data_IF_017594032487
#
_entry.id   IF_017594032487
#
_cell.length_a   1.000
_cell.length_b   1.000
_cell.length_c   1.000
_cell.angle_alpha   90.00
_cell.angle_beta   90.00
_cell.angle_gamma   90.00
#
_symmetry.space_group_name_H-M   'P 1'
#
loop_
_entity.id
_entity.type
_entity.pdbx_description
1 polymer ?
#
# COMPACT_ATOMS: atom_id res chain seq x y z
N UNK A 1 -8.01 -57.73 -15.84
CA UNK A 1 -6.50 -56.70 -15.42
C UNK A 1 -7.72 -55.48 -15.73
N UNK A 2 -8.55 -54.84 -16.72
CA UNK A 2 -9.25 -53.92 -16.50
C UNK A 2 -10.07 -53.42 -15.26
N UNK A 3 -10.56 -54.24 -14.68
CA UNK A 3 -11.35 -54.17 -13.84
C UNK A 3 -11.23 -54.01 -12.32
N UNK A 4 -9.15 -54.84 -12.08
CA UNK A 4 -8.81 -54.78 -10.89
C UNK A 4 -8.27 -53.53 -11.01
N UNK A 5 -7.43 -52.84 -11.82
CA UNK A 5 -7.06 -51.14 -11.76
C UNK A 5 -7.81 -50.19 -12.01
N UNK A 6 -9.19 -50.42 -12.14
CA UNK A 6 -10.19 -49.34 -11.78
C UNK A 6 -10.93 -49.50 -10.62
N UNK A 7 -10.45 -50.53 -9.94
CA UNK A 7 -11.15 -50.72 -8.70
C UNK A 7 -10.27 -49.83 -7.50
N UNK A 8 -8.60 -50.71 -7.79
CA UNK A 8 -7.98 -49.62 -7.23
C UNK A 8 -7.27 -48.15 -7.17
N UNK A 9 -7.68 -48.10 -8.54
CA UNK A 9 -7.99 -46.56 -8.43
C UNK A 9 -9.75 -45.85 -7.67
N UNK A 10 -10.45 -46.24 -7.64
CA UNK A 10 -10.97 -46.09 -6.82
C UNK A 10 -11.25 -45.62 -5.47
N UNK A 11 -10.79 -46.72 -4.61
CA UNK A 11 -9.95 -47.44 -3.61
C UNK A 11 -9.09 -46.32 -2.78
N UNK A 12 -8.15 -46.04 -4.19
CA UNK A 12 -6.80 -45.17 -3.39
C UNK A 12 -7.16 -43.45 -3.85
N UNK A 13 -8.13 -42.89 -4.65
CA UNK A 13 -8.34 -41.95 -5.22
C UNK A 13 -9.91 -41.34 -5.19
N UNK A 14 -10.89 -42.36 -4.64
CA UNK A 14 -12.27 -42.07 -4.52
C UNK A 14 -12.52 -42.15 -3.21
N UNK A 15 -12.53 -43.25 -2.61
CA UNK A 15 -12.97 -43.88 -1.57
C UNK A 15 -12.14 -44.70 -0.30
N UNK A 16 -10.93 -43.75 -0.07
CA UNK A 16 -9.64 -44.32 1.09
C UNK A 16 -9.94 -45.48 1.73
N UNK A 17 -11.40 -45.35 2.03
CA UNK A 17 -11.94 -45.97 3.40
C UNK A 17 -12.49 -47.73 2.84
N UNK A 18 -12.21 -47.93 1.03
CA UNK A 18 -12.89 -48.82 0.06
C UNK A 18 -12.03 -49.97 0.50
N UNK A 19 -12.41 -51.25 1.28
CA UNK A 19 -11.34 -52.34 1.37
C UNK A 19 -11.80 -53.14 0.84
N UNK A 20 -10.38 -53.56 -0.11
CA UNK A 20 -10.10 -54.21 -1.04
C UNK A 20 -10.57 -56.10 -0.89
N UNK A 21 -10.95 -56.58 -1.95
CA UNK A 21 -11.49 -57.96 -1.26
C UNK A 21 -10.12 -58.36 -1.87
N UNK A 22 -10.16 -59.52 -0.75
CA UNK A 22 -8.99 -60.48 -0.40
C UNK A 22 -8.95 -61.63 -1.84
N UNK A 23 -10.55 -62.11 -2.47
CA UNK A 23 -10.75 -62.92 -3.27
C UNK A 23 -9.79 -62.42 -4.64
N UNK A 24 -9.98 -61.29 -4.75
CA UNK A 24 -9.87 -60.26 -6.25
C UNK A 24 -8.31 -60.35 -6.06
N UNK A 25 -7.53 -59.70 -5.32
CA UNK A 25 -6.43 -58.68 -5.15
C UNK A 25 -5.33 -59.26 -4.07
N UNK A 26 -4.18 -59.77 -4.51
CA UNK A 26 -3.30 -60.70 -3.96
C UNK A 26 -2.44 -59.38 -2.92
N UNK A 27 -2.80 -60.28 -1.33
CA UNK A 27 -2.02 -60.17 -0.14
C UNK A 27 -1.10 -58.45 0.05
N UNK A 28 -0.54 -58.13 -1.26
CA UNK A 28 0.56 -57.54 -1.13
C UNK A 28 0.45 -56.29 -1.69
N UNK A 29 -0.84 -56.12 -2.44
CA UNK A 29 -1.86 -55.10 -2.81
C UNK A 29 -2.15 -54.51 -1.55
N UNK A 30 -2.97 -55.42 -0.96
CA UNK A 30 -3.52 -54.87 0.39
C UNK A 30 -2.93 -54.27 1.78
N UNK A 31 -1.23 -54.94 1.68
CA UNK A 31 -0.59 -54.50 2.60
C UNK A 31 0.33 -53.34 2.01
N UNK A 32 0.14 -53.22 0.80
CA UNK A 32 0.23 -51.50 0.21
C UNK A 32 -0.84 -50.71 0.07
N UNK A 33 -1.45 -50.64 0.18
CA UNK A 33 -2.87 -50.16 0.74
C UNK A 33 -3.14 -49.57 1.77
N UNK A 34 -2.70 -50.74 2.56
CA UNK A 34 -2.41 -50.36 4.15
C UNK A 34 -1.73 -49.34 4.68
N UNK A 35 -0.19 -49.69 4.19
CA UNK A 35 0.82 -48.75 4.33
C UNK A 35 0.74 -47.25 3.74
N UNK A 36 0.24 -47.56 2.51
CA UNK A 36 0.19 -45.73 1.76
C UNK A 36 -1.10 -45.06 2.52
N UNK A 37 -2.41 -45.66 3.27
CA UNK A 37 -3.20 -45.39 3.94
C UNK A 37 -3.02 -44.59 5.70
N UNK A 38 -1.82 -45.76 5.78
CA UNK A 38 -0.98 -45.23 7.03
C UNK A 38 -0.08 -44.02 6.92
N UNK A 39 1.08 -43.72 6.09
CA UNK A 39 2.06 -43.33 5.97
C UNK A 39 1.91 -41.47 4.64
N UNK A 40 0.55 -41.36 4.32
CA UNK A 40 -0.11 -40.21 3.59
C UNK A 40 -1.88 -40.56 3.84
N UNK A 41 -1.70 -39.05 4.46
CA UNK A 41 -3.82 -38.02 5.10
C UNK A 41 -3.73 -38.26 3.81
N UNK A 42 -4.91 -38.54 3.23
CA UNK A 42 -5.35 -38.43 1.97
C UNK A 42 -6.34 -38.03 2.50
N UNK A 43 -7.17 -37.09 1.38
CA UNK A 43 -8.22 -36.21 1.52
C UNK A 43 -9.97 -37.51 1.82
N UNK A 44 -9.52 -37.43 2.92
CA UNK A 44 -11.18 -38.53 3.27
C UNK A 44 -10.87 -39.43 4.50
N UNK A 45 -9.72 -40.07 4.56
CA UNK A 45 -9.54 -40.63 5.83
C UNK A 45 -10.45 -40.12 7.07
N UNK A 46 -10.62 -40.75 7.84
CA UNK A 46 -11.18 -40.43 8.77
C UNK A 46 -10.60 -39.14 9.53
N UNK A 47 -11.50 -37.81 9.52
CA UNK A 47 -10.96 -36.62 10.11
C UNK A 47 -9.87 -36.90 11.39
N UNK A 48 -9.21 -36.51 11.37
CA UNK A 48 -7.91 -36.23 12.33
C UNK A 48 -9.06 -34.78 13.22
N UNK A 49 -9.54 -35.20 13.96
CA UNK A 49 -10.35 -33.89 14.77
C UNK A 49 -9.50 -32.67 14.84
N UNK A 50 -9.26 -31.83 13.99
CA UNK A 50 -8.83 -30.91 13.39
C UNK A 50 -8.02 -30.31 14.56
N UNK A 51 -6.74 -30.36 14.79
CA UNK A 51 -6.20 -30.39 16.13
C UNK A 51 -5.71 -28.80 16.24
N UNK A 52 -6.45 -28.59 16.76
CA UNK A 52 -6.63 -26.41 16.53
C UNK A 52 -5.75 -25.71 15.62
N UNK A 53 -5.98 -26.33 14.33
CA UNK A 53 -5.69 -25.60 13.19
C UNK A 53 -5.55 -23.82 14.03
N UNK A 54 -4.71 -23.62 13.92
CA UNK A 54 -4.26 -22.51 14.90
C UNK A 54 -5.07 -21.49 13.95
N UNK A 55 -6.35 -20.87 14.47
CA UNK A 55 -6.99 -19.89 13.75
C UNK A 55 -6.12 -18.39 13.19
N UNK A 56 -5.31 -17.92 12.20
CA UNK A 56 -4.93 -16.63 11.94
C UNK A 56 -6.03 -16.29 12.18
N UNK A 57 -6.16 -15.17 12.37
CA UNK A 57 -7.07 -14.21 12.52
C UNK A 57 -6.32 -13.07 11.50
N UNK A 58 -6.54 -12.64 10.19
CA UNK A 58 -5.54 -11.32 9.75
C UNK A 58 -6.55 -10.32 8.91
N UNK A 59 -6.55 -9.38 9.86
CA UNK A 59 -7.31 -7.84 9.27
C UNK A 59 -6.60 -7.20 8.26
N UNK A 60 -7.29 -7.01 7.17
CA UNK A 60 -7.25 -6.47 6.17
C UNK A 60 -7.68 -4.78 6.26
N UNK A 61 -6.65 -3.83 6.19
CA UNK A 61 -7.24 -2.38 6.20
C UNK A 61 -6.59 -2.25 4.78
N UNK A 62 -8.03 -1.36 4.07
CA UNK A 62 -7.94 -0.90 2.83
C UNK A 62 -8.03 1.25 2.86
N UNK A 63 -7.09 1.62 2.97
CA UNK A 63 -6.83 2.56 3.14
C UNK A 63 -7.26 3.44 1.54
N UNK A 64 -8.58 4.24 1.73
CA UNK A 64 -8.28 4.97 0.51
C UNK A 64 -7.87 6.41 -0.08
N UNK A 65 -7.03 7.15 -0.92
CA UNK A 65 -6.41 7.58 -0.61
C UNK A 65 -6.87 8.47 -2.24
N UNK A 66 -7.11 10.11 -1.42
CA UNK A 66 -7.75 10.86 -2.59
C UNK A 66 -6.62 11.27 -3.93
N UNK A 67 -6.85 11.56 -4.97
CA UNK A 67 -5.73 11.94 -5.98
C UNK A 67 -5.75 13.50 -6.02
N UNK A 68 -6.83 14.20 -5.28
CA UNK A 68 -6.65 15.67 -5.30
C UNK A 68 -5.73 16.25 -4.39
N UNK A 69 -5.16 15.10 -3.11
CA UNK A 69 -4.13 15.78 -2.45
C UNK A 69 -2.95 16.06 -3.14
N UNK A 70 -2.81 15.14 -4.14
CA UNK A 70 -1.28 15.51 -5.07
C UNK A 70 -1.30 16.49 -5.75
N UNK A 71 -2.13 17.32 -5.73
CA UNK A 71 -2.12 18.69 -6.02
C UNK A 71 -2.22 19.90 -5.20
N UNK A 72 -2.23 19.53 -3.64
CA UNK A 72 -2.37 20.43 -2.85
C UNK A 72 -0.34 20.91 -2.43
N UNK A 73 -0.41 22.52 -2.20
CA UNK A 73 1.11 22.39 -1.69
C UNK A 73 1.29 22.16 -0.79
N UNK A 74 3.28 22.24 -0.48
CA UNK A 74 3.92 22.13 0.10
C UNK A 74 4.06 20.27 0.16
N UNK A 75 3.97 19.88 -0.63
CA UNK A 75 4.68 18.53 -1.06
C UNK A 75 3.75 17.33 -0.12
N UNK A 76 2.13 18.10 0.04
CA UNK A 76 1.13 17.09 0.91
C UNK A 76 1.34 15.58 -0.18
N UNK A 77 1.39 15.54 -1.58
CA UNK A 77 0.83 14.59 -2.34
C UNK A 77 2.06 13.39 -2.19
N UNK A 78 3.81 14.01 -1.70
CA UNK A 78 4.76 13.31 -1.43
C UNK A 78 3.89 12.35 -0.54
N UNK A 79 3.66 13.08 0.80
CA UNK A 79 3.98 13.15 2.01
C UNK A 79 2.20 11.71 2.13
N UNK A 80 1.49 11.90 1.34
CA UNK A 80 0.36 10.93 0.90
C UNK A 80 0.60 9.48 0.31
N UNK A 81 2.17 9.72 -0.44
CA UNK A 81 2.43 8.85 -1.07
C UNK A 81 3.56 7.99 -0.60
N UNK A 82 4.05 8.01 0.73
CA UNK A 82 4.73 7.40 1.99
C UNK A 82 6.16 8.21 1.33
N UNK A 83 6.38 9.51 0.76
CA UNK A 83 7.10 9.92 0.42
C UNK A 83 8.27 11.13 1.26
N UNK A 84 8.13 11.20 2.68
CA UNK A 84 8.54 11.85 3.78
C UNK A 84 9.71 13.07 3.13
N UNK A 85 11.12 12.16 3.31
CA UNK A 85 12.20 13.45 2.42
C UNK A 85 11.59 13.78 1.38
N UNK A 86 11.28 13.40 0.14
CA UNK A 86 10.69 14.47 -1.16
C UNK A 86 9.48 15.50 -0.69
N UNK A 87 8.65 15.07 0.18
CA UNK A 87 7.96 16.06 0.34
C UNK A 87 8.80 17.00 1.51
N UNK A 88 9.60 17.13 2.47
CA UNK A 88 10.06 17.87 2.98
C UNK A 88 10.55 19.47 1.94
N UNK A 89 11.79 18.45 1.35
CA UNK A 89 11.91 19.17 -0.05
C UNK A 89 11.45 20.05 -0.70
N UNK A 90 10.94 19.52 -0.99
CA UNK A 90 9.69 20.50 -1.85
C UNK A 90 8.88 21.56 -0.84
N UNK A 91 8.48 21.24 0.04
CA UNK A 91 8.33 21.94 1.23
C UNK A 91 8.71 23.07 2.00
N UNK A 92 10.29 23.04 2.03
CA UNK A 92 11.21 23.89 2.31
C UNK A 92 11.44 24.61 1.00
N UNK A 93 11.40 24.01 0.02
CA UNK A 93 11.91 25.04 -1.25
C UNK A 93 10.69 25.89 -1.66
N UNK A 94 9.33 25.80 -1.12
CA UNK A 94 8.40 26.35 -1.32
C UNK A 94 8.43 27.49 -0.30
N UNK A 95 8.39 26.78 0.73
CA UNK A 95 8.80 28.01 2.00
C UNK A 95 9.28 29.18 1.77
N UNK A 96 10.57 28.76 1.56
CA UNK A 96 11.73 29.44 0.80
C UNK A 96 11.78 30.34 -0.02
N UNK A 97 10.85 30.11 -0.90
CA UNK A 97 10.56 30.85 -2.61
C UNK A 97 9.53 31.58 -1.90
N UNK A 98 8.69 31.75 -1.30
CA UNK A 98 7.37 32.43 -0.71
C UNK A 98 8.00 33.23 0.29
N UNK A 99 9.28 32.81 0.80
CA UNK A 99 9.65 33.89 2.05
C UNK A 99 10.61 35.26 1.44
N UNK A 100 11.21 34.59 0.09
CA UNK A 100 11.89 36.03 -0.89
C UNK A 100 11.18 36.45 -1.42
N UNK A 101 10.08 35.80 -1.82
CA UNK A 101 8.83 36.78 -2.45
C UNK A 101 8.67 37.82 -1.69
N UNK A 102 8.31 37.77 -0.55
CA UNK A 102 7.27 38.36 0.67
C UNK A 102 8.08 39.16 1.37
N UNK A 103 9.21 38.78 1.39
CA UNK A 103 10.74 39.77 1.71
C UNK A 103 10.95 41.16 0.33
N UNK A 104 11.12 40.25 -0.62
CA UNK A 104 11.28 41.75 -1.89
C UNK A 104 10.09 42.53 -2.22
N UNK A 105 8.43 41.45 -1.86
CA UNK A 105 7.65 42.75 -1.77
C UNK A 105 7.54 43.45 -0.87
N UNK A 106 8.48 43.64 0.41
CA UNK A 106 8.24 44.38 1.77
C UNK A 106 9.22 45.55 0.96
N UNK A 107 10.66 45.34 0.50
CA UNK A 107 11.60 46.20 0.58
C UNK A 107 11.55 46.70 -1.12
N UNK A 108 10.05 46.42 -1.39
CA UNK A 108 9.68 47.34 -2.67
C UNK A 108 8.76 48.46 -1.64
N UNK A 109 7.64 48.21 -1.23
CA UNK A 109 6.89 48.48 -0.31
C UNK A 109 7.79 50.10 0.15
N UNK A 110 8.66 49.35 1.22
CA UNK A 110 10.04 50.44 1.96
C UNK A 110 10.24 51.34 0.77
N UNK A 111 10.73 51.20 -0.10
CA UNK A 111 11.06 52.22 -0.97
C UNK A 111 10.03 53.75 -1.86
N UNK A 112 8.96 53.12 -1.30
CA UNK A 112 8.05 54.06 -1.77
C UNK A 112 7.33 55.47 -0.83
N UNK A 113 7.39 56.29 -1.71
CA UNK A 113 7.16 57.59 -0.83
C UNK A 113 5.28 57.68 -0.63
N UNK A 114 5.22 58.70 0.07
CA UNK A 114 3.91 58.95 0.79
C UNK A 114 3.07 59.23 -0.62
N UNK A 115 3.12 59.16 -1.71
CA UNK A 115 2.44 59.33 -3.16
C UNK A 115 2.48 58.26 -3.84
N UNK A 116 2.99 57.13 -2.98
CA UNK A 116 3.09 55.72 -3.26
C UNK A 116 3.67 55.54 -4.47
N UNK A 117 4.64 56.32 -4.84
CA UNK A 117 5.79 56.72 -6.21
C UNK A 117 6.89 56.45 -5.75
N UNK A 118 7.28 55.04 -6.59
CA UNK A 118 9.04 55.19 -6.39
C UNK A 118 9.92 56.27 -6.92
N UNK A 119 11.09 57.06 -5.95
CA UNK A 119 11.82 57.89 -6.72
C UNK A 119 12.80 57.45 -7.36
N UNK A 120 13.22 58.41 -8.44
CA UNK A 120 13.97 57.89 -9.96
C UNK A 120 15.44 57.67 -8.63
N UNK A 121 15.90 58.43 -7.48
CA UNK A 121 16.95 57.69 -7.11
C UNK A 121 17.28 56.64 -6.49
N UNK A 122 15.88 55.41 -6.11
CA UNK A 122 16.34 54.16 -6.00
C UNK A 122 15.55 53.30 -6.97
N UNK A 123 14.78 53.52 -7.87
CA UNK A 123 14.36 52.69 -9.21
C UNK A 123 15.68 51.35 -9.51
N UNK A 124 16.72 51.51 -9.34
CA UNK A 124 17.84 50.26 -9.60
C UNK A 124 17.61 49.44 -8.41
N UNK A 125 17.01 50.01 -7.01
CA UNK A 125 17.43 49.16 -6.14
C UNK A 125 16.05 48.70 -6.03
N UNK A 126 14.75 49.14 -6.17
CA UNK A 126 13.63 48.64 -6.19
C UNK A 126 13.38 47.67 -7.62
N UNK A 127 14.38 48.02 -8.62
CA UNK A 127 13.79 46.39 -9.47
C UNK A 127 14.75 45.27 -9.49
N UNK A 128 15.43 45.36 -8.21
CA UNK A 128 16.80 44.55 -7.88
C UNK A 128 15.85 43.66 -6.79
N UNK A 129 15.33 44.86 -5.95
CA UNK A 129 14.10 44.05 -4.93
C UNK A 129 12.88 42.79 -5.68
N UNK A 130 12.45 43.71 -6.62
CA UNK A 130 11.19 43.17 -7.37
C UNK A 130 11.92 42.28 -8.61
N UNK A 131 13.06 41.63 -9.09
CA UNK A 131 13.23 40.77 -9.44
C UNK A 131 13.59 39.30 -8.20
N UNK A 132 14.19 39.95 -7.32
CA UNK A 132 13.70 39.08 -6.23
C UNK A 132 12.52 38.20 -6.02
N UNK A 133 11.56 39.65 -6.08
CA UNK A 133 10.29 38.88 -5.82
C UNK A 133 9.67 37.91 -6.24
N UNK A 134 9.60 38.35 -7.71
CA UNK A 134 9.30 37.52 -8.62
C UNK A 134 10.43 35.93 -9.04
N UNK A 135 11.59 35.99 -8.85
CA UNK A 135 11.86 34.85 -9.00
C UNK A 135 11.44 33.96 -7.61
N UNK A 136 11.61 34.76 -6.36
CA UNK A 136 11.30 33.82 -4.89
C UNK A 136 9.47 32.45 -5.78
N UNK A 137 9.07 33.72 -6.47
CA UNK A 137 7.32 33.07 -6.74
C UNK A 137 7.31 32.13 -7.41
N UNK A 138 8.47 32.57 -8.86
CA UNK A 138 8.68 31.60 -9.72
C UNK A 138 9.10 29.97 -9.38
N UNK A 139 10.66 30.42 -8.32
CA UNK A 139 10.88 28.89 -7.43
C UNK A 139 9.75 28.29 -6.87
N UNK A 140 8.81 28.94 -6.07
CA UNK A 140 7.85 28.11 -5.02
C UNK A 140 7.11 27.97 -6.65
N UNK A 141 6.27 28.15 -7.25
CA UNK A 141 5.27 28.03 -8.89
C UNK A 141 6.06 26.81 -8.88
N UNK A 142 7.45 26.68 -9.79
CA UNK A 142 8.09 25.49 -10.45
C UNK A 142 8.00 24.85 -9.87
N UNK A 143 8.72 24.69 -8.33
CA UNK A 143 8.57 23.46 -7.29
C UNK A 143 6.91 22.63 -6.92
N UNK A 144 6.02 23.67 -7.28
CA UNK A 144 4.82 23.01 -6.58
C UNK A 144 4.34 22.50 -8.06
N UNK A 145 4.76 22.86 -9.19
CA UNK A 145 4.34 22.09 -10.28
C UNK A 145 4.55 21.05 -10.63
N UNK A 146 6.34 20.71 -10.32
CA UNK A 146 7.37 19.65 -10.13
C UNK A 146 6.55 18.69 -9.17
N UNK A 147 6.29 19.51 -8.04
CA UNK A 147 6.36 18.36 -6.74
C UNK A 147 4.55 17.87 -7.20
N UNK A 148 3.67 17.84 -7.52
CA UNK A 148 2.30 17.48 -7.76
C UNK A 148 2.51 16.95 -9.02
N UNK A 149 3.43 17.35 -10.38
CA UNK A 149 3.60 16.14 -11.52
C UNK A 149 4.37 14.95 -10.56
N UNK A 150 5.08 14.82 -9.87
CA UNK A 150 6.12 13.53 -9.68
C UNK A 150 5.17 12.92 -8.47
N UNK A 151 4.48 13.55 -7.75
CA UNK A 151 2.99 12.82 -6.87
C UNK A 151 1.95 11.99 -7.46
N UNK A 152 1.56 12.96 -8.53
CA UNK A 152 0.79 12.73 -9.45
C UNK A 152 0.87 10.94 -10.01
N UNK A 153 2.23 11.43 -10.58
CA UNK A 153 2.48 9.72 -11.34
C UNK A 153 2.38 8.91 -10.22
N UNK A 154 3.28 8.70 -9.06
CA UNK A 154 2.88 7.90 -8.50
C UNK A 154 2.54 8.15 -7.34
N UNK A 155 0.86 8.14 -7.73
CA UNK A 155 -0.23 8.32 -6.88
C UNK A 155 -0.82 6.74 -7.08
N UNK A 156 -0.90 6.38 -5.60
CA UNK A 156 -1.83 4.97 -5.27
C UNK A 156 -2.87 4.86 -4.83
N UNK A 157 -4.34 4.91 -5.70
CA UNK A 157 -5.45 4.97 -5.07
C UNK A 157 -6.07 4.36 -3.47
N UNK A 158 -5.15 3.16 -3.39
CA UNK A 158 -5.87 1.93 -2.47
C UNK A 158 -4.27 1.70 -1.90
N UNK A 159 -3.72 1.64 -0.39
CA UNK A 159 -3.21 1.29 0.58
C UNK A 159 -3.87 -0.21 1.16
N UNK A 160 -2.84 -1.24 1.19
CA UNK A 160 -3.70 -2.20 1.72
C UNK A 160 -2.42 -2.80 2.74
N UNK A 161 -2.78 -2.97 4.47
CA UNK A 161 -1.94 -3.68 5.40
C UNK A 161 -2.45 -4.77 5.82
N UNK A 162 -2.01 -5.75 5.38
CA UNK A 162 -2.24 -6.53 6.22
C UNK A 162 -2.07 -6.91 7.84
N UNK A 163 -2.49 -7.40 9.18
CA UNK A 163 -2.28 -7.14 10.74
C UNK A 163 -2.71 -8.84 10.69
N UNK A 164 -1.82 -9.52 11.10
CA UNK A 164 -2.32 -10.64 11.97
C UNK A 164 -2.99 -10.49 13.47
N UNK A 165 -3.30 -10.86 13.63
CA UNK A 165 -4.60 -10.89 15.17
C UNK A 165 -4.40 -11.94 16.17
N UNK A 166 -3.86 -11.62 17.13
CA UNK A 166 -3.46 -12.92 18.36
C UNK A 166 -5.27 -13.66 18.80
N UNK A 167 -6.59 -13.20 18.69
CA UNK A 167 -7.89 -12.99 19.15
C UNK A 167 -9.18 -12.76 17.46
N UNK A 168 -9.97 -13.16 18.38
CA UNK A 168 -10.97 -12.75 17.20
C UNK A 168 -11.51 -11.55 16.99
N UNK A 169 -11.49 -11.16 15.92
CA UNK A 169 -11.76 -9.91 15.89
C UNK A 169 -13.29 -9.77 16.84
N UNK A 170 -13.75 -8.48 17.00
CA UNK A 170 -14.97 -8.56 18.00
C UNK A 170 -16.44 -8.31 17.32
N UNK A 171 -15.94 -8.02 15.98
CA UNK A 171 -17.06 -8.62 15.05
C UNK A 171 -17.95 -10.32 14.40
N UNK A 172 -16.77 -11.18 14.85
CA UNK A 172 -16.72 -12.22 15.14
C UNK A 172 -16.82 -12.72 16.50
N UNK A 173 -17.60 -12.60 17.26
CA UNK A 173 -17.65 -13.16 18.29
C UNK A 173 -19.39 -13.34 18.79
N UNK A 174 -19.79 -12.72 18.03
CA UNK A 174 -21.33 -13.01 17.87
C UNK A 174 -21.73 -14.51 17.34
N UNK A 175 -21.15 -14.52 16.15
CA UNK A 175 -21.28 -15.71 15.75
C UNK A 175 -20.86 -16.95 16.30
N UNK A 176 -20.16 -17.54 17.01
CA UNK A 176 -19.73 -18.16 17.56
C UNK A 176 -20.42 -18.86 19.04
N UNK A 177 -21.78 -18.44 19.62
CA UNK A 177 -22.76 -18.75 20.39
C UNK A 177 -24.03 -19.35 19.97
#
# INVERSE_FOLDING_TARGET
>A
MAHSRAQLQVALLEDPEHTLDPLVFPADLIALQRTLATRLPLPGSNSATPDASSLIYVERRITHRSPWVTLLPMGAGQFQNGHPIRGSIVAATQVLGLAVNLIGFWQVESLRDSRGLIPAATHEEARRWQNLQWTGLAVAALSWAVGAGESFYHFEAKDVALRTLESPPAELRDVSD
#
